data_IF_876673569042
#
_entry.id   IF_876673569042
#
_cell.length_a   1.000
_cell.length_b   1.000
_cell.length_c   1.000
_cell.angle_alpha   90.00
_cell.angle_beta   90.00
_cell.angle_gamma   90.00
#
_symmetry.space_group_name_H-M   'P 1'
#
loop_
_entity.id
_entity.type
_entity.pdbx_description
1 polymer ?
#
# COMPACT_ATOMS: atom_id res chain seq x y z
N UNK A 1 -4.05 -4.14 25.36
CA UNK A 1 -5.31 -4.42 25.51
C UNK A 1 -5.71 -4.09 24.12
N UNK A 2 -6.02 -5.20 23.91
CA UNK A 2 -7.41 -6.04 21.99
C UNK A 2 -6.31 -5.88 20.97
N UNK A 3 -5.85 -6.94 20.54
CA UNK A 3 -5.43 -7.84 19.44
C UNK A 3 -7.14 -7.36 18.38
N UNK A 4 -7.31 -6.58 17.22
CA UNK A 4 -8.38 -6.70 16.74
C UNK A 4 -7.83 -8.02 15.37
N UNK A 5 -8.38 -9.22 15.98
CA UNK A 5 -8.25 -10.24 15.08
C UNK A 5 -9.88 -10.23 14.70
N UNK A 6 -10.17 -9.77 13.85
CA UNK A 6 -11.29 -9.49 12.65
C UNK A 6 -11.33 -11.11 12.50
N UNK A 7 -12.52 -11.64 12.39
CA UNK A 7 -12.58 -13.48 11.39
C UNK A 7 -12.72 -12.96 10.10
N UNK A 8 -11.63 -13.05 9.22
CA UNK A 8 -11.19 -13.25 8.07
C UNK A 8 -12.30 -14.44 7.43
N UNK A 9 -13.84 -14.37 6.85
CA UNK A 9 -14.73 -15.22 6.20
C UNK A 9 -13.85 -16.26 5.24
N UNK A 10 -13.75 -17.16 5.90
CA UNK A 10 -13.11 -18.50 5.14
C UNK A 10 -12.70 -18.39 3.62
N UNK A 11 -12.07 -17.63 3.35
CA UNK A 11 -12.24 -17.88 1.17
C UNK A 11 -11.55 -16.78 0.73
N UNK A 12 -11.39 -15.86 1.53
CA UNK A 12 -11.26 -14.12 1.01
C UNK A 12 -10.45 -13.29 2.19
N UNK A 13 -9.19 -12.98 1.81
CA UNK A 13 -8.53 -11.67 2.37
C UNK A 13 -9.43 -10.65 2.92
N UNK A 14 -9.72 -10.23 3.77
CA UNK A 14 -10.33 -8.78 4.73
C UNK A 14 -9.50 -7.94 4.29
N UNK A 15 -9.95 -6.79 3.70
CA UNK A 15 -9.08 -5.34 3.40
C UNK A 15 -7.95 -5.35 4.46
N UNK A 16 -8.83 -5.56 6.03
CA UNK A 16 -7.87 -5.14 6.83
C UNK A 16 -6.67 -5.91 6.95
N UNK A 17 -6.80 -7.17 6.57
CA UNK A 17 -5.19 -8.02 6.35
C UNK A 17 -4.41 -8.14 4.95
N UNK A 18 -5.17 -7.15 4.22
CA UNK A 18 -4.46 -6.90 3.03
C UNK A 18 -3.63 -5.70 3.73
N UNK A 19 -4.25 -4.54 4.11
CA UNK A 19 -3.74 -3.07 5.04
C UNK A 19 -2.25 -3.48 5.90
N UNK A 20 -2.44 -4.75 6.58
CA UNK A 20 -1.98 -5.50 7.51
C UNK A 20 -0.35 -6.40 6.88
N UNK A 21 -0.41 -6.86 5.33
CA UNK A 21 0.31 -7.27 4.83
C UNK A 21 1.36 -6.12 4.29
N UNK A 22 0.51 -5.64 3.32
CA UNK A 22 1.40 -3.73 3.12
C UNK A 22 1.88 -3.53 4.10
N UNK A 23 1.51 -3.27 5.19
CA UNK A 23 1.97 -2.67 6.33
C UNK A 23 3.57 -3.39 6.70
N UNK A 24 3.09 -4.56 6.59
CA UNK A 24 4.40 -5.85 7.00
C UNK A 24 5.74 -5.72 6.24
N UNK A 25 5.54 -4.88 5.45
CA UNK A 25 6.71 -4.70 3.78
C UNK A 25 7.78 -3.67 4.82
N UNK A 26 8.74 -4.24 4.41
CA UNK A 26 10.22 -3.21 5.12
C UNK A 26 10.38 -2.19 4.47
N UNK A 27 10.03 -2.39 2.90
CA UNK A 27 9.27 -0.37 1.78
C UNK A 27 8.81 0.78 2.97
N UNK A 28 7.70 -0.28 3.73
CA UNK A 28 6.10 0.70 3.94
C UNK A 28 6.53 1.40 5.10
N UNK A 29 7.28 0.34 6.02
CA UNK A 29 8.14 0.89 7.18
C UNK A 29 9.09 1.86 7.01
N UNK A 30 10.12 1.71 6.47
CA UNK A 30 11.57 2.90 5.69
C UNK A 30 10.33 3.81 5.65
N UNK A 31 9.47 4.12 4.53
CA UNK A 31 8.86 5.20 3.91
C UNK A 31 7.86 5.98 5.82
N UNK A 32 7.27 4.96 6.52
CA UNK A 32 6.37 5.80 7.12
C UNK A 32 7.73 6.39 8.23
N UNK A 33 9.01 5.53 8.79
CA UNK A 33 9.82 6.33 9.77
C UNK A 33 10.64 7.59 8.92
N UNK A 34 10.92 7.73 7.36
CA UNK A 34 11.30 8.69 6.89
C UNK A 34 10.15 9.96 6.95
N UNK A 35 9.09 9.66 6.25
CA UNK A 35 7.94 10.71 6.34
C UNK A 35 8.28 11.23 8.06
N UNK A 36 7.58 10.31 8.78
CA UNK A 36 7.71 10.73 10.35
C UNK A 36 8.98 12.19 10.99
N UNK A 37 10.39 11.80 10.17
CA UNK A 37 11.72 12.34 10.77
C UNK A 37 11.58 13.26 9.72
N UNK A 38 11.28 13.26 8.55
CA UNK A 38 11.22 14.36 7.67
C UNK A 38 9.72 15.56 8.20
N UNK A 39 9.09 15.36 8.33
CA UNK A 39 7.35 15.92 8.51
C UNK A 39 7.80 16.42 10.34
N UNK A 40 8.90 15.58 10.89
CA UNK A 40 8.70 16.09 12.78
C UNK A 40 7.78 15.48 13.51
N UNK A 41 7.03 14.18 13.19
CA UNK A 41 5.64 13.53 13.62
C UNK A 41 4.42 14.60 12.80
N UNK A 42 4.64 15.25 12.34
CA UNK A 42 3.71 16.32 11.37
C UNK A 42 2.55 15.41 10.41
N UNK A 43 3.47 14.57 9.97
CA UNK A 43 3.34 13.63 8.79
C UNK A 43 3.26 12.38 9.46
N UNK A 44 2.62 11.69 8.61
CA UNK A 44 2.72 9.88 9.18
C UNK A 44 2.02 9.44 7.91
N UNK A 45 2.82 8.04 7.69
CA UNK A 45 2.43 6.93 6.46
C UNK A 45 1.45 6.12 6.98
N UNK A 46 0.18 6.50 5.72
CA UNK A 46 -1.09 5.45 6.09
C UNK A 46 -1.29 4.59 4.69
N UNK A 47 -1.93 3.83 4.60
CA UNK A 47 -3.02 3.15 3.85
C UNK A 47 -4.40 3.44 3.68
N UNK A 48 -4.64 4.01 2.26
CA UNK A 48 -6.06 4.50 2.54
C UNK A 48 -6.64 3.36 1.10
N UNK A 49 -8.11 3.29 1.64
CA UNK A 49 -8.43 2.84 0.38
C UNK A 49 -8.82 3.60 -1.03
N UNK A 50 -7.83 3.54 -2.00
CA UNK A 50 -8.50 3.94 -2.79
C UNK A 50 -9.76 4.45 -3.68
N UNK A 51 -10.62 3.03 -3.66
CA UNK A 51 -11.50 3.00 -4.39
C UNK A 51 -11.78 1.64 -3.53
N UNK A 52 -13.46 1.66 -3.43
CA UNK A 52 -14.38 0.39 -2.86
C UNK A 52 -14.55 -0.82 -3.86
N UNK A 53 -14.37 -0.19 -5.04
CA UNK A 53 -14.57 -0.88 -6.29
C UNK A 53 -12.66 -2.44 -5.89
N UNK A 54 -13.04 -3.25 -6.27
CA UNK A 54 -11.98 -4.46 -6.88
C UNK A 54 -11.38 -4.43 -8.53
N UNK A 55 -10.44 -3.57 -8.06
CA UNK A 55 -9.69 -3.97 -9.86
C UNK A 55 -9.75 -5.23 -10.13
N UNK A 56 -10.60 -5.38 -10.89
CA UNK A 56 -10.04 -6.83 -11.88
C UNK A 56 -8.71 -7.31 -12.84
N UNK A 57 -7.61 -7.48 -12.21
CA UNK A 57 -5.82 -7.62 -12.71
C UNK A 57 -6.34 -9.22 -13.07
N UNK A 58 -5.74 -9.64 -14.63
CA UNK A 58 -5.75 -11.07 -15.28
C UNK A 58 -6.63 -12.22 -14.88
N UNK A 59 -8.32 -11.48 -14.44
CA UNK A 59 -9.27 -12.31 -14.13
C UNK A 59 -9.37 -12.80 -12.49
N UNK A 60 -8.55 -12.20 -11.25
CA UNK A 60 -8.38 -11.85 -10.39
C UNK A 60 -9.31 -10.78 -9.93
N UNK A 61 -9.68 -10.67 -8.38
CA UNK A 61 -10.00 -9.68 -7.94
C UNK A 61 -8.74 -8.91 -6.68
N UNK A 62 -8.91 -7.36 -6.68
CA UNK A 62 -7.59 -7.01 -6.11
C UNK A 62 -8.13 -5.68 -5.05
N UNK A 63 -7.68 -5.48 -3.95
CA UNK A 63 -8.03 -4.18 -3.16
C UNK A 63 -7.16 -3.41 -3.77
N UNK A 64 -7.72 -2.11 -3.83
CA UNK A 64 -6.78 -0.80 -4.23
C UNK A 64 -6.85 0.06 -3.08
N UNK A 65 -5.62 -0.12 -2.27
CA UNK A 65 -4.83 0.37 -1.29
C UNK A 65 -3.71 1.43 -1.86
N UNK A 66 -3.75 2.44 -1.39
CA UNK A 66 -3.11 3.67 -1.28
C UNK A 66 -1.49 3.83 -0.39
N UNK A 67 -0.75 3.72 -0.80
CA UNK A 67 0.21 4.66 0.60
C UNK A 67 -0.04 5.96 0.31
N UNK A 68 -0.30 6.41 1.58
CA UNK A 68 -0.42 8.09 1.24
C UNK A 68 0.48 8.77 2.63
N UNK A 69 1.15 9.72 2.52
CA UNK A 69 1.81 10.07 3.55
C UNK A 69 0.38 11.38 3.86
N UNK A 70 0.15 11.15 4.93
CA UNK A 70 -1.18 12.20 6.11
C UNK A 70 -0.20 12.95 6.37
N UNK A 71 -0.45 14.44 5.88
CA UNK A 71 -0.18 15.32 6.30
C UNK A 71 -0.88 16.23 6.74
N UNK A 72 -0.47 17.39 8.06
CA UNK A 72 -2.11 18.03 8.36
C UNK A 72 -2.07 18.83 7.20
N UNK A 73 -1.61 18.89 6.11
CA UNK A 73 -1.63 20.04 5.07
C UNK A 73 -2.28 19.08 4.41
N UNK A 74 -2.14 18.14 3.81
CA UNK A 74 -2.66 17.14 2.40
C UNK A 74 -2.50 15.54 2.93
N UNK A 75 -3.31 14.52 2.17
CA UNK A 75 -2.22 13.33 1.92
C UNK A 75 -2.14 13.43 0.48
N UNK A 76 -0.91 13.11 0.81
CA UNK A 76 -0.33 13.13 -0.76
C UNK A 76 0.07 11.64 -0.82
N UNK A 77 -0.69 11.23 -1.81
CA UNK A 77 -0.12 9.90 -2.13
C UNK A 77 1.26 9.26 -3.01
N UNK A 78 1.62 8.49 -2.55
CA UNK A 78 3.17 7.80 -2.77
C UNK A 78 3.19 6.80 -3.99
N UNK A 79 2.17 5.72 -3.94
CA UNK A 79 2.24 4.50 -4.60
C UNK A 79 0.91 4.03 -3.97
N UNK A 80 0.12 3.35 -5.45
CA UNK A 80 -0.57 2.49 -5.39
C UNK A 80 -0.62 1.41 -5.40
N UNK A 81 -1.55 -0.08 -4.21
CA UNK A 81 -1.18 -1.17 -4.46
C UNK A 81 -2.28 -1.67 -4.43
N UNK A 82 -2.44 -3.02 -5.05
CA UNK A 82 -3.17 -4.11 -5.37
C UNK A 82 -3.08 -5.27 -4.70
N UNK A 83 -4.05 -5.40 -3.50
CA UNK A 83 -3.98 -6.94 -2.79
C UNK A 83 -4.68 -7.79 -3.34
N UNK A 84 -4.45 -9.12 -4.00
CA UNK A 84 -5.81 -10.26 -4.30
C UNK A 84 -6.70 -10.72 -2.96
N UNK A 85 -7.83 -10.24 -3.59
CA UNK A 85 -8.35 -10.89 -2.26
C UNK A 85 -8.77 -12.61 -2.05
N UNK A 86 -8.02 -13.12 -3.20
CA UNK A 86 -7.93 -14.57 -3.42
C UNK A 86 -6.96 -15.17 -2.28
N UNK A 87 -5.59 -14.38 -2.57
CA UNK A 87 -4.40 -15.15 -2.25
C UNK A 87 -3.49 -14.11 -1.21
N UNK A 88 -3.87 -12.62 -1.22
CA UNK A 88 -3.42 -11.90 -0.53
C UNK A 88 -2.16 -11.94 -1.43
N UNK A 89 -1.87 -11.95 -2.72
CA UNK A 89 -0.23 -11.60 -3.95
C UNK A 89 -0.85 -9.80 -3.72
N UNK A 90 0.39 -9.26 -3.44
CA UNK A 90 0.48 -7.89 -3.58
C UNK A 90 1.33 -7.80 -4.89
N UNK A 91 0.90 -6.65 -5.21
CA UNK A 91 1.34 -6.44 -6.45
C UNK A 91 1.19 -4.56 -6.34
N UNK A 92 1.98 -4.00 -7.39
CA UNK A 92 1.73 -2.52 -7.03
C UNK A 92 1.31 -1.96 -8.31
N UNK A 93 0.18 -1.20 -8.45
CA UNK A 93 -0.54 -0.58 -9.50
C UNK A 93 0.76 0.80 -9.90
N UNK A 94 0.89 0.17 -10.82
CA UNK A 94 1.93 1.60 -11.55
C UNK A 94 1.09 2.21 -12.39
N UNK A 95 0.65 3.65 -11.90
CA UNK A 95 -0.15 4.74 -12.74
C UNK A 95 0.65 4.98 -14.25
N UNK A 96 1.57 4.94 -14.16
CA UNK A 96 2.87 5.24 -15.25
C UNK A 96 3.01 4.95 -16.36
N UNK A 97 2.82 3.72 -16.12
CA UNK A 97 2.72 2.08 -17.40
C UNK A 97 1.55 1.93 -17.50
N UNK A 98 0.60 1.96 -16.15
CA UNK A 98 -0.69 1.14 -16.53
C UNK A 98 -0.61 0.00 -16.07
N UNK A 99 0.48 -0.65 -15.64
CA UNK A 99 0.78 -2.10 -15.09
C UNK A 99 0.64 -2.45 -13.68
N UNK A 100 0.20 -3.61 -13.39
CA UNK A 100 0.49 -4.04 -12.02
C UNK A 100 2.05 -4.71 -11.92
N UNK A 101 2.88 -4.64 -10.90
CA UNK A 101 3.91 -4.77 -10.92
C UNK A 101 4.14 -5.66 -9.84
N UNK A 102 5.18 -6.82 -10.37
CA UNK A 102 5.28 -7.40 -8.02
C UNK A 102 6.03 -6.63 -7.96
N UNK A 103 5.78 -6.45 -6.28
CA UNK A 103 6.69 -5.84 -5.36
C UNK A 103 8.24 -6.29 -5.74
N UNK A 104 8.73 -7.55 -5.97
CA UNK A 104 10.17 -7.47 -6.44
C UNK A 104 10.69 -6.64 -7.93
N UNK A 105 10.08 -6.47 -8.89
CA UNK A 105 9.86 -6.16 -10.00
C UNK A 105 9.78 -4.76 -9.46
N UNK A 106 8.58 -3.84 -8.59
CA UNK A 106 8.81 -2.55 -8.47
C UNK A 106 9.77 -2.09 -7.88
N UNK A 107 10.58 -2.87 -6.67
CA UNK A 107 12.03 -2.45 -5.93
C UNK A 107 12.65 -2.49 -6.89
N UNK A 108 12.87 -3.62 -8.02
CA UNK A 108 14.05 -3.30 -9.31
C UNK A 108 14.13 -2.16 -10.02
N UNK A 109 12.67 -1.32 -10.54
CA UNK A 109 12.23 -0.35 -11.14
C UNK A 109 12.36 0.99 -10.73
N UNK A 110 11.74 1.26 -9.58
CA UNK A 110 11.30 2.30 -8.97
C UNK A 110 11.93 2.64 -7.67
N UNK A 111 12.47 1.11 -7.40
CA UNK A 111 13.86 1.57 -5.85
C UNK A 111 13.03 2.32 -4.93
N UNK A 112 11.93 2.02 -4.65
CA UNK A 112 11.17 2.78 -2.72
C UNK A 112 11.68 3.30 -2.00
N UNK A 113 12.79 1.95 -1.80
CA UNK A 113 13.80 2.59 -0.46
C UNK A 113 14.56 4.13 -1.19
N UNK A 114 14.96 3.86 -2.56
CA UNK A 114 16.23 5.29 -2.50
C UNK A 114 14.89 6.52 -3.12
N UNK A 115 13.46 5.87 -2.81
CA UNK A 115 12.45 7.16 -3.09
C UNK A 115 12.61 8.69 -1.92
N UNK A 116 12.72 9.66 -2.39
CA UNK A 116 12.57 10.15 -0.97
C UNK A 116 11.50 11.23 -0.75
N UNK A 117 10.44 11.11 -2.04
CA UNK A 117 9.17 11.86 -1.56
C UNK A 117 8.02 11.17 -2.96
N UNK A 118 6.95 11.69 -2.38
CA UNK A 118 6.00 11.29 -3.67
C UNK A 118 6.28 11.85 -5.03
N UNK A 119 6.19 11.17 -6.11
CA UNK A 119 6.83 11.83 -7.46
C UNK A 119 6.52 12.71 -7.85
N UNK A 120 7.73 13.94 -7.88
CA UNK A 120 6.97 14.70 -8.73
C UNK A 120 6.97 14.61 -10.26
#
# INVERSE_FOLDING_TARGET
MAGAQAPAAKGALSREQAVAALMALPELKAWADRIEKSSNGKAHGALMEYDAQLRAVKGKQYYQLSFVENSSDAAQRWESFLVAQSDGEILVDDDVSGEALTLEQWRKDKKPLQRSGPGE
#
